data_IF_652610802749
#
_entry.id   IF_652610802749
#
_cell.length_a   1.000
_cell.length_b   1.000
_cell.length_c   1.000
_cell.angle_alpha   90.00
_cell.angle_beta   90.00
_cell.angle_gamma   90.00
#
_symmetry.space_group_name_H-M   'P 1'
#
loop_
_entity.id
_entity.type
_entity.pdbx_description
1 polymer ?
#
# COMPACT_ATOMS: atom_id res chain seq x y z
N UNK A 1 15.52 40.11 16.57
CA UNK A 1 13.97 39.52 16.62
C UNK A 1 14.44 38.72 15.75
N UNK A 2 13.70 37.21 16.39
CA UNK A 2 14.11 35.60 15.79
C UNK A 2 12.36 35.46 15.46
N UNK A 3 12.47 35.44 14.12
CA UNK A 3 11.63 34.91 13.04
C UNK A 3 11.55 33.70 13.34
N UNK A 4 10.65 32.96 14.13
CA UNK A 4 10.14 31.52 14.20
C UNK A 4 9.89 31.16 12.64
N UNK A 5 10.55 30.33 12.12
CA UNK A 5 10.34 29.51 11.27
C UNK A 5 9.26 28.45 11.35
N UNK A 6 8.18 29.15 11.09
CA UNK A 6 6.66 28.03 11.27
C UNK A 6 6.93 26.77 10.33
N UNK A 7 6.92 25.28 10.99
CA UNK A 7 6.93 24.35 9.78
C UNK A 7 5.51 24.66 8.66
N UNK A 8 6.11 24.41 7.54
CA UNK A 8 5.13 24.73 6.53
C UNK A 8 4.31 23.98 6.16
N UNK A 9 4.13 22.33 6.92
CA UNK A 9 2.86 21.72 6.42
C UNK A 9 2.33 21.17 8.07
N UNK A 10 1.61 21.79 8.30
CA UNK A 10 0.92 21.54 9.96
C UNK A 10 -0.06 20.52 10.02
N UNK A 11 -0.37 20.66 8.93
CA UNK A 11 -1.79 19.75 8.17
C UNK A 11 -0.91 18.25 7.51
N UNK A 12 0.06 18.13 7.17
CA UNK A 12 0.75 16.76 6.85
C UNK A 12 1.38 15.70 8.29
N UNK A 13 1.69 16.59 9.02
CA UNK A 13 2.05 16.38 10.26
C UNK A 13 0.92 15.56 11.18
N UNK A 14 -0.52 16.66 11.28
CA UNK A 14 -1.38 16.16 11.95
C UNK A 14 -2.12 14.64 11.28
N UNK A 15 -2.43 14.58 10.06
CA UNK A 15 -2.34 13.50 9.28
C UNK A 15 -1.71 12.14 9.43
N UNK A 16 -0.06 12.54 9.24
CA UNK A 16 0.39 11.16 9.90
C UNK A 16 0.23 11.63 11.51
N UNK A 17 -0.16 11.89 12.20
CA UNK A 17 -0.68 11.45 13.77
C UNK A 17 -1.67 10.80 13.91
N UNK A 18 -2.61 11.52 13.24
CA UNK A 18 -4.44 10.74 13.06
C UNK A 18 -3.79 9.37 12.36
N UNK A 19 -3.47 9.26 11.50
CA UNK A 19 -3.42 7.65 10.36
C UNK A 19 -2.36 6.73 11.46
N UNK A 20 -1.07 7.84 12.13
CA UNK A 20 -0.53 6.41 13.33
C UNK A 20 -1.22 6.08 14.51
N UNK A 21 -2.39 6.90 15.28
CA UNK A 21 -3.41 6.58 16.29
C UNK A 21 -4.76 5.45 15.47
N UNK A 22 -4.95 5.87 14.46
CA UNK A 22 -6.25 4.54 13.34
C UNK A 22 -5.17 3.21 13.31
N UNK A 23 -4.20 2.89 13.41
CA UNK A 23 -3.26 2.17 12.99
C UNK A 23 -2.80 1.31 14.15
N UNK A 24 -2.58 1.87 15.14
CA UNK A 24 -2.67 1.19 16.61
C UNK A 24 -3.66 0.36 17.13
N UNK A 25 -5.25 1.53 16.57
CA UNK A 25 -6.48 0.74 17.00
C UNK A 25 -6.59 -0.44 16.23
N UNK A 26 -6.33 -0.50 14.89
CA UNK A 26 -6.26 -1.68 14.07
C UNK A 26 -5.59 -2.90 14.84
N UNK A 27 -4.39 -2.90 15.16
CA UNK A 27 -3.33 -3.86 15.65
C UNK A 27 -3.90 -4.18 16.79
N UNK A 28 -4.69 -3.38 17.58
CA UNK A 28 -5.45 -3.93 18.90
C UNK A 28 -6.49 -5.08 18.95
N UNK A 29 -7.57 -4.67 17.46
CA UNK A 29 -8.59 -5.67 17.48
C UNK A 29 -8.51 -7.19 16.77
N UNK A 30 -7.50 -7.78 16.75
CA UNK A 30 -7.08 -9.00 15.97
C UNK A 30 -7.43 -10.30 17.06
N UNK A 31 -8.28 -9.64 18.41
CA UNK A 31 -8.59 -10.44 19.59
C UNK A 31 -9.53 -10.09 20.33
N UNK A 32 -10.61 -11.01 20.24
CA UNK A 32 -11.91 -10.53 20.95
C UNK A 32 -13.08 -9.89 20.18
N UNK A 33 -13.89 -10.32 19.67
CA UNK A 33 -15.57 -10.17 19.41
C UNK A 33 -15.89 -9.75 20.57
N UNK A 34 -16.70 -8.19 20.43
CA UNK A 34 -17.99 -8.11 21.84
C UNK A 34 -18.71 -6.47 21.40
N UNK A 35 -19.70 -7.00 21.31
CA UNK A 35 -20.73 -5.68 21.00
C UNK A 35 -20.62 -4.78 21.80
N UNK A 36 -20.32 -3.43 21.80
CA UNK A 36 -21.24 -2.34 22.48
C UNK A 36 -21.36 -1.55 21.60
N UNK A 37 -22.07 -0.39 21.32
CA UNK A 37 -22.23 0.77 20.17
C UNK A 37 -21.40 2.23 20.83
N UNK A 38 -20.33 2.66 20.87
CA UNK A 38 -19.62 3.23 21.63
C UNK A 38 -20.15 4.64 20.71
N UNK A 39 -20.38 5.74 21.37
CA UNK A 39 -20.63 7.27 20.48
C UNK A 39 -19.77 7.52 19.72
N UNK A 40 -20.70 7.96 18.94
CA UNK A 40 -19.85 8.55 17.52
C UNK A 40 -18.99 9.33 17.70
N UNK A 41 -17.85 9.53 17.78
CA UNK A 41 -16.64 10.47 17.12
C UNK A 41 -16.70 11.68 16.90
N UNK A 42 -17.26 12.56 17.79
CA UNK A 42 -17.59 13.60 17.46
C UNK A 42 -16.27 14.68 16.45
N UNK A 43 -16.06 14.34 14.92
CA UNK A 43 -15.63 15.01 14.22
C UNK A 43 -15.40 16.43 14.11
N UNK A 44 -14.54 17.18 14.24
CA UNK A 44 -15.32 18.86 14.12
C UNK A 44 -15.78 19.09 12.82
N UNK A 45 -16.10 19.16 11.62
CA UNK A 45 -16.79 19.13 10.57
C UNK A 45 -17.83 18.00 10.72
N UNK A 46 -18.76 18.55 11.25
CA UNK A 46 -20.90 17.49 10.98
C UNK A 46 -20.53 16.49 12.73
N UNK A 47 -21.29 16.58 13.27
CA UNK A 47 -21.79 15.66 13.92
C UNK A 47 -22.75 14.75 13.16
N UNK A 48 -21.84 13.53 12.64
CA UNK A 48 -22.71 12.40 11.47
C UNK A 48 -23.49 11.21 13.17
N UNK A 49 -24.50 11.56 13.64
CA UNK A 49 -24.93 10.13 13.86
C UNK A 49 -25.28 9.32 12.92
N UNK A 50 -23.98 8.14 13.12
CA UNK A 50 -24.49 6.99 11.77
C UNK A 50 -25.38 6.01 12.64
N UNK A 51 -26.24 6.52 11.95
CA UNK A 51 -27.75 5.67 12.11
C UNK A 51 -27.18 4.05 11.80
N UNK A 52 -28.67 3.27 11.67
CA UNK A 52 -27.97 1.87 10.71
C UNK A 52 -27.15 1.91 10.24
N UNK A 53 -25.54 1.24 10.05
CA UNK A 53 -24.31 1.62 9.25
C UNK A 53 -24.57 -0.02 8.63
N UNK A 54 -24.67 0.12 7.45
CA UNK A 54 -24.80 -1.06 6.26
C UNK A 54 -22.81 -1.35 6.69
N UNK A 55 -22.26 -2.65 7.38
CA UNK A 55 -21.01 -3.28 6.87
C UNK A 55 -20.52 -3.18 6.00
N UNK A 56 -21.78 -3.75 4.65
CA UNK A 56 -21.44 -4.36 3.80
C UNK A 56 -21.02 -3.29 2.37
N UNK A 57 -22.02 -2.06 2.76
CA UNK A 57 -22.16 -0.60 1.94
C UNK A 57 -20.65 0.23 2.14
N UNK A 58 -20.14 0.38 3.28
CA UNK A 58 -18.90 0.57 3.67
C UNK A 58 -17.61 -0.47 3.04
N UNK A 59 -17.68 -1.46 2.89
CA UNK A 59 -16.44 -2.48 2.51
C UNK A 59 -17.09 -2.35 0.59
N UNK A 60 -18.50 -2.62 0.23
CA UNK A 60 -18.14 -1.95 -1.32
C UNK A 60 -17.72 -0.86 -1.72
N UNK A 61 -18.01 0.38 -0.97
CA UNK A 61 -17.59 1.68 -1.08
C UNK A 61 -15.97 2.05 -1.36
N UNK A 62 -15.37 0.95 -0.19
CA UNK A 62 -13.69 1.19 0.15
C UNK A 62 -13.35 0.60 -1.08
N UNK A 63 -13.82 -1.14 -1.49
CA UNK A 63 -13.22 -1.50 -3.13
C UNK A 63 -13.62 -1.18 -4.39
N UNK A 64 -14.20 -0.21 -4.28
CA UNK A 64 -14.92 0.67 -5.29
C UNK A 64 -13.77 1.69 -5.44
N UNK A 65 -13.74 2.51 -4.31
CA UNK A 65 -12.22 3.61 -4.58
C UNK A 65 -11.27 3.13 -4.49
N UNK A 66 -10.59 2.12 -4.24
CA UNK A 66 -9.46 1.54 -4.08
C UNK A 66 -9.21 1.29 -5.81
N UNK A 67 -10.36 0.28 -6.41
CA UNK A 67 -10.13 0.26 -7.58
C UNK A 67 -9.64 1.22 -8.71
N UNK A 68 -10.25 2.78 -8.38
CA UNK A 68 -10.48 3.34 -9.65
C UNK A 68 -8.39 4.19 -9.19
N UNK A 69 -8.29 4.27 -7.65
CA UNK A 69 -6.95 4.73 -7.43
C UNK A 69 -5.63 3.72 -7.33
N UNK A 70 -6.05 2.54 -7.38
CA UNK A 70 -4.70 1.61 -7.61
C UNK A 70 -5.17 0.85 -9.24
N UNK A 71 -6.22 0.90 -9.94
CA UNK A 71 -5.53 0.63 -11.45
C UNK A 71 -5.15 1.82 -12.38
N UNK A 72 -5.06 2.58 -12.58
CA UNK A 72 -3.88 3.61 -13.29
C UNK A 72 -2.39 3.35 -12.68
N UNK A 73 -1.84 3.09 -11.59
CA UNK A 73 -1.01 2.90 -11.52
C UNK A 73 -0.14 1.78 -11.96
N UNK A 74 -1.26 0.77 -10.90
CA UNK A 74 -0.77 -1.03 -11.34
C UNK A 74 -0.73 -1.10 -12.99
N UNK A 75 -0.92 -0.28 -13.54
CA UNK A 75 0.09 -0.39 -15.50
C UNK A 75 1.11 -0.36 -15.50
N UNK A 76 1.75 0.60 -14.52
CA UNK A 76 2.76 1.33 -14.71
C UNK A 76 4.19 0.06 -14.39
N UNK A 77 5.09 0.52 -15.43
CA UNK A 77 6.38 0.01 -15.06
C UNK A 77 7.29 0.25 -14.14
N UNK A 78 7.32 -0.51 -12.71
CA UNK A 78 7.89 0.12 -11.69
C UNK A 78 9.60 0.89 -12.12
N UNK A 79 9.65 0.02 -13.17
CA UNK A 79 11.19 0.34 -13.35
C UNK A 79 11.34 1.47 -14.87
N UNK A 80 10.76 2.85 -15.25
CA UNK A 80 11.00 3.41 -16.72
C UNK A 80 12.05 3.33 -17.46
N UNK A 81 13.26 2.96 -16.75
CA UNK A 81 14.49 3.31 -17.09
C UNK A 81 14.94 1.61 -17.66
N UNK A 82 14.06 0.75 -17.29
CA UNK A 82 14.16 -0.76 -17.77
C UNK A 82 14.78 -0.88 -19.62
N UNK A 83 16.18 -1.58 -19.70
CA UNK A 83 16.44 -1.46 -20.33
C UNK A 83 17.43 -0.28 -21.24
N UNK A 84 17.32 0.64 -21.03
CA UNK A 84 18.43 1.71 -21.23
C UNK A 84 19.80 1.72 -20.74
N UNK A 85 20.70 2.73 -21.30
CA UNK A 85 22.10 2.33 -20.79
C UNK A 85 22.27 2.83 -19.50
N UNK A 86 21.29 3.93 -19.16
CA UNK A 86 21.87 4.04 -17.05
C UNK A 86 19.99 3.53 -16.44
N UNK A 87 19.93 2.49 -16.81
CA UNK A 87 18.90 1.44 -15.72
C UNK A 87 19.70 1.50 -14.74
N UNK A 88 19.27 2.08 -13.49
CA UNK A 88 19.92 1.82 -11.97
C UNK A 88 20.16 0.77 -12.01
N UNK A 89 18.61 -0.35 -11.79
CA UNK A 89 19.01 -1.72 -11.36
C UNK A 89 19.64 -2.63 -11.77
N UNK A 90 20.05 -2.28 -13.36
CA UNK A 90 21.19 -3.16 -14.11
C UNK A 90 22.40 -2.95 -13.46
N UNK A 91 22.85 -2.01 -13.26
CA UNK A 91 24.14 -1.76 -12.11
C UNK A 91 24.28 -2.85 -11.06
N UNK A 92 24.34 -4.48 -11.33
CA UNK A 92 24.74 -5.32 -10.64
C UNK A 92 26.03 -5.63 -10.29
N UNK A 93 25.98 -6.71 -9.33
CA UNK A 93 27.78 -6.85 -9.10
C UNK A 93 27.22 -8.72 -8.47
N UNK A 94 27.95 -9.13 -8.92
CA UNK A 94 28.10 -11.14 -8.86
C UNK A 94 29.28 -11.50 -8.38
N UNK A 95 29.14 -12.43 -7.81
CA UNK A 95 30.29 -13.24 -7.36
C UNK A 95 29.98 -14.96 -7.53
N UNK A 96 31.02 -15.72 -7.53
CA UNK A 96 31.01 -16.87 -8.04
C UNK A 96 32.52 -17.48 -7.17
N UNK A 97 32.18 -18.67 -6.98
CA UNK A 97 32.85 -19.17 -5.87
C UNK A 97 33.35 -20.68 -6.55
N UNK A 98 34.53 -21.02 -6.58
CA UNK A 98 34.63 -22.21 -7.49
C UNK A 98 33.80 -22.40 -8.58
N UNK A 99 33.00 -23.78 -8.69
CA UNK A 99 32.14 -24.12 -9.79
C UNK A 99 30.63 -24.03 -9.59
N UNK A 100 30.56 -23.73 -8.38
CA UNK A 100 28.88 -23.08 -7.99
C UNK A 100 28.48 -22.23 -8.71
N UNK A 101 26.64 -22.37 -9.10
CA UNK A 101 26.10 -21.20 -9.64
C UNK A 101 26.68 -20.05 -9.23
N UNK A 102 26.97 -18.88 -10.16
CA UNK A 102 27.14 -17.72 -10.19
C UNK A 102 25.62 -17.21 -9.31
N UNK A 103 26.13 -16.00 -8.69
CA UNK A 103 24.87 -15.27 -7.34
C UNK A 103 24.81 -13.39 -7.76
N UNK A 104 24.29 -12.72 -7.73
CA UNK A 104 24.34 -11.38 -8.35
C UNK A 104 23.36 -10.42 -7.74
N UNK A 105 23.52 -9.66 -7.48
CA UNK A 105 22.13 -8.52 -7.16
C UNK A 105 21.38 -8.67 -8.26
N UNK A 106 21.76 -8.89 -9.04
CA UNK A 106 20.42 -8.40 -10.74
C UNK A 106 19.27 -9.97 -10.25
N UNK A 107 19.30 -11.21 -9.90
CA UNK A 107 18.37 -11.77 -9.34
C UNK A 107 17.85 -11.36 -8.31
N UNK A 108 18.20 -9.83 -7.40
CA UNK A 108 17.28 -10.12 -6.58
C UNK A 108 16.60 -8.40 -7.46
N UNK A 109 16.90 -7.60 -7.95
CA UNK A 109 16.36 -6.20 -8.56
C UNK A 109 15.87 -6.96 -10.06
N UNK A 110 16.07 -7.94 -10.93
CA UNK A 110 15.43 -8.54 -11.57
C UNK A 110 13.92 -8.63 -11.95
N UNK A 111 13.19 -9.13 -10.86
CA UNK A 111 11.86 -8.79 -10.85
C UNK A 111 10.87 -7.40 -10.73
N UNK A 112 11.73 -6.13 -10.08
CA UNK A 112 11.36 -5.33 -10.40
C UNK A 112 11.71 -4.64 -11.60
N UNK A 113 13.27 -4.85 -11.76
CA UNK A 113 13.50 -4.06 -13.27
C UNK A 113 12.56 -4.73 -14.37
N UNK A 114 12.85 -5.56 -14.70
CA UNK A 114 12.14 -5.98 -15.98
C UNK A 114 10.32 -6.23 -15.95
N UNK A 115 9.89 -6.02 -14.88
CA UNK A 115 8.38 -6.22 -14.59
C UNK A 115 7.84 -5.45 -15.80
N UNK A 116 7.17 -5.27 -16.45
CA UNK A 116 6.42 -4.83 -17.46
C UNK A 116 5.13 -3.88 -17.08
N UNK A 117 4.87 -3.87 -15.65
CA UNK A 117 3.89 -3.46 -14.50
C UNK A 117 3.92 -3.65 -13.42
N UNK A 118 3.26 -2.82 -12.40
CA UNK A 118 3.53 -2.96 -11.17
C UNK A 118 2.90 -4.25 -10.38
N UNK A 119 1.73 -4.77 -11.16
CA UNK A 119 0.99 -5.99 -10.90
C UNK A 119 1.68 -6.80 -11.22
N UNK A 120 2.86 -7.20 -12.18
CA UNK A 120 3.63 -8.12 -12.47
C UNK A 120 4.95 -8.37 -11.79
N UNK A 121 4.77 -7.70 -11.02
CA UNK A 121 6.00 -8.07 -9.55
C UNK A 121 5.42 -8.92 -8.77
N UNK A 122 6.47 -10.05 -8.80
CA UNK A 122 5.94 -11.16 -7.79
C UNK A 122 6.00 -10.08 -5.90
N UNK A 123 4.66 -10.90 -5.46
CA UNK A 123 3.92 -10.43 -4.49
C UNK A 123 3.00 -9.31 -4.44
N UNK A 124 3.35 -8.20 -5.34
CA UNK A 124 2.19 -7.21 -6.02
C UNK A 124 0.71 -7.73 -5.71
N UNK A 125 0.65 -9.16 -6.88
CA UNK A 125 -0.72 -9.22 -7.23
C UNK A 125 -1.27 -9.53 -5.95
N UNK A 126 -0.80 -10.42 -5.27
CA UNK A 126 -1.43 -10.94 -3.91
C UNK A 126 -1.91 -9.63 -2.62
N UNK A 127 -0.96 -8.45 -2.62
CA UNK A 127 -1.23 -7.68 -1.73
C UNK A 127 -2.86 -6.87 -2.36
N UNK A 128 -3.11 -6.83 -3.77
CA UNK A 128 -3.82 -6.43 -4.59
C UNK A 128 -4.83 -6.91 -4.49
N UNK A 129 -4.80 -7.93 -4.54
CA UNK A 129 -6.17 -8.88 -4.49
C UNK A 129 -6.84 -8.80 -3.24
N UNK A 130 -6.21 -9.11 -2.31
CA UNK A 130 -6.54 -9.11 -0.85
C UNK A 130 -7.29 -7.79 -0.26
N UNK A 131 -6.43 -5.95 -1.38
CA UNK A 131 -7.43 -5.22 -1.02
C UNK A 131 -8.77 -4.97 -1.77
N UNK A 132 -8.37 -5.42 -2.94
CA UNK A 132 -9.83 -5.67 -4.38
C UNK A 132 -10.74 -6.57 -3.58
N UNK A 133 -11.04 -7.49 -2.60
CA UNK A 133 -12.39 -8.19 -2.21
C UNK A 133 -11.81 -9.48 -3.44
N UNK A 134 -11.55 -10.53 -2.78
CA UNK A 134 -10.95 -11.81 -3.75
C UNK A 134 -12.23 -12.22 -4.33
N UNK A 135 -12.34 -12.06 -5.50
CA UNK A 135 -13.02 -13.06 -6.16
C UNK A 135 -12.25 -13.90 -7.67
N UNK A 136 -11.93 -14.90 -7.26
CA UNK A 136 -11.52 -16.18 -8.47
C UNK A 136 -10.40 -16.34 -8.20
N UNK A 137 -10.33 -17.47 -8.02
CA UNK A 137 -9.56 -19.19 -7.73
C UNK A 137 -10.37 -19.89 -8.51
N UNK A 138 -10.29 -20.04 -9.90
CA UNK A 138 -10.40 -21.24 -10.86
C UNK A 138 -9.80 -22.40 -10.26
N UNK A 139 -11.01 -23.35 -9.12
CA UNK A 139 -10.26 -24.57 -8.95
C UNK A 139 -10.68 -25.27 -10.57
N UNK A 140 -8.70 -25.64 -11.05
CA UNK A 140 -8.76 -26.17 -12.30
C UNK A 140 -7.98 -27.25 -11.18
#
# INVERSE_FOLDING_TARGET
MARHASSQHPTAQRALIALATAGAALGAGAATAHAAAAPVLDVPWRPTSLGKVDPNAGLTALTGTVGYVTGPVSGLKPNPLAGTGVDPLDNGVGTQIADFKPVGSQMLTGPVAQARSLNAVPGVGLVTGLLGGGTGAPLG
#
